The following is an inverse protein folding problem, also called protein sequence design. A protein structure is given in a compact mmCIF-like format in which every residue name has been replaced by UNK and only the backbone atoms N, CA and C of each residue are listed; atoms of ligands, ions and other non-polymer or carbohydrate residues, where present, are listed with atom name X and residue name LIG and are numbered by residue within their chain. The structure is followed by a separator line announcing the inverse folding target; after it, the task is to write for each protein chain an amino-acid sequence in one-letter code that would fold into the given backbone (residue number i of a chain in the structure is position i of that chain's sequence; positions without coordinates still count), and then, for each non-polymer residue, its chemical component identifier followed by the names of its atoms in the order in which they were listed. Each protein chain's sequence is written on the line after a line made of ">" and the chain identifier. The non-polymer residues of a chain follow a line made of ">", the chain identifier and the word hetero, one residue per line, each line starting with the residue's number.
data_IF_813447103505
#
_entry.id   IF_813447103505
#
_cell.length_a   1.000
_cell.length_b   1.000
_cell.length_c   1.000
_cell.angle_alpha   90.00
_cell.angle_beta   90.00
_cell.angle_gamma   90.00
#
_symmetry.space_group_name_H-M   'P 1'
#
loop_
_entity.id
_entity.type
_entity.pdbx_description
1 polymer ?
#
# COMPACT_ATOMS: atom_id res chain seq x y z
N UNK A 1 14.78 36.26 7.37
CA UNK A 1 15.29 34.46 6.22
C UNK A 1 14.16 34.00 5.83
N UNK A 2 13.99 33.50 4.84
CA UNK A 2 12.44 32.81 4.14
C UNK A 2 11.77 31.67 5.11
N UNK A 3 11.24 31.42 5.13
CA UNK A 3 10.43 30.41 6.21
C UNK A 3 10.44 29.09 5.62
N UNK A 4 9.96 29.27 4.13
CA UNK A 4 9.78 28.38 2.83
C UNK A 4 10.65 28.52 1.76
N UNK A 5 10.78 27.50 0.50
CA UNK A 5 11.17 27.93 -0.33
C UNK A 5 11.14 26.17 -1.22
N UNK A 6 11.50 26.62 -2.48
CA UNK A 6 11.35 25.06 -3.63
C UNK A 6 12.61 24.44 -3.41
N UNK A 7 13.44 25.42 -2.78
CA UNK A 7 15.64 24.94 -3.52
C UNK A 7 15.53 24.97 -5.44
N UNK A 8 14.39 25.69 -5.80
CA UNK A 8 14.79 25.74 -6.92
C UNK A 8 16.02 26.66 -7.48
N UNK A 9 17.28 26.72 -7.83
CA UNK A 9 18.27 27.57 -8.22
C UNK A 9 17.35 28.23 -9.67
N UNK A 10 17.27 29.33 -9.62
CA UNK A 10 17.03 30.18 -11.24
C UNK A 10 18.47 29.57 -11.70
N UNK A 11 18.76 29.25 -13.29
CA UNK A 11 19.35 29.30 -13.96
C UNK A 11 19.49 30.91 -14.68
N UNK A 12 20.17 31.82 -13.94
CA UNK A 12 20.15 33.39 -13.98
C UNK A 12 20.19 34.08 -15.53
N UNK A 13 20.14 32.64 -16.81
CA UNK A 13 20.07 33.43 -18.32
C UNK A 13 18.56 32.75 -18.91
N UNK A 14 18.23 31.53 -18.38
CA UNK A 14 16.38 31.62 -18.96
C UNK A 14 15.40 32.16 -18.52
N UNK A 15 14.69 33.04 -19.60
CA UNK A 15 13.55 33.39 -19.48
C UNK A 15 12.57 33.87 -17.85
N UNK A 16 11.55 34.53 -17.90
CA UNK A 16 10.65 34.50 -16.46
C UNK A 16 9.79 33.44 -16.04
N UNK A 17 10.22 33.00 -15.21
CA UNK A 17 9.90 32.25 -14.05
C UNK A 17 8.00 32.65 -13.20
N UNK A 18 7.17 31.09 -13.92
CA UNK A 18 5.79 31.45 -13.70
C UNK A 18 5.49 30.49 -12.14
N UNK A 19 4.47 30.97 -11.49
CA UNK A 19 3.77 29.94 -10.53
C UNK A 19 2.56 30.06 -10.92
N UNK A 20 2.02 28.74 -11.38
CA UNK A 20 0.72 28.54 -11.70
C UNK A 20 0.18 27.68 -11.30
N UNK A 21 -1.19 28.01 -10.32
CA UNK A 21 -2.00 26.38 -10.05
C UNK A 21 -2.69 25.81 -11.30
N UNK A 22 -2.50 24.39 -11.19
CA UNK A 22 -3.17 24.38 -12.72
C UNK A 22 -4.87 23.14 -12.45
N UNK A 23 -5.52 23.25 -13.05
CA UNK A 23 -6.71 22.91 -13.27
C UNK A 23 -7.16 21.62 -11.91
N UNK A 24 -6.28 21.03 -11.73
CA UNK A 24 -6.44 19.91 -10.92
C UNK A 24 -5.62 19.97 -9.84
N UNK A 25 -5.55 21.38 -9.39
CA UNK A 25 -4.71 21.50 -8.23
C UNK A 25 -3.47 21.47 -8.02
N UNK A 26 -2.92 20.60 -9.22
CA UNK A 26 -1.02 20.81 -8.95
C UNK A 26 -0.68 22.41 -9.17
N UNK A 27 0.02 22.82 -7.89
CA UNK A 27 1.17 24.13 -8.05
C UNK A 27 1.91 24.08 -8.63
N UNK A 28 2.50 24.70 -9.86
CA UNK A 28 3.79 24.55 -10.28
C UNK A 28 4.71 25.17 -10.38
N UNK A 29 5.99 25.19 -10.56
CA UNK A 29 6.89 26.01 -11.01
C UNK A 29 7.14 25.67 -12.49
N UNK A 30 7.31 26.95 -13.57
CA UNK A 30 7.52 26.16 -14.69
C UNK A 30 8.57 27.80 -15.06
N UNK A 31 9.21 27.95 -15.90
CA UNK A 31 9.45 28.91 -17.51
C UNK A 31 8.62 29.04 -18.34
N UNK A 32 8.40 30.26 -18.49
CA UNK A 32 7.57 30.96 -19.22
C UNK A 32 6.46 30.23 -20.66
N UNK A 33 7.99 29.79 -21.39
CA UNK A 33 8.14 29.67 -22.49
C UNK A 33 8.17 27.90 -22.54
N UNK A 34 8.30 26.85 -21.03
CA UNK A 34 8.76 25.58 -21.27
C UNK A 34 7.01 24.87 -20.73
N UNK A 35 6.98 23.70 -21.05
CA UNK A 35 5.64 22.80 -20.54
C UNK A 35 6.28 21.88 -19.85
N UNK A 36 7.34 21.86 -19.40
CA UNK A 36 8.23 21.19 -18.13
C UNK A 36 8.27 21.88 -17.28
N UNK A 37 7.57 21.34 -15.83
CA UNK A 37 7.72 21.51 -14.63
C UNK A 37 9.50 20.99 -14.29
N UNK A 38 9.30 22.64 -13.25
CA UNK A 38 11.03 22.68 -12.76
C UNK A 38 10.21 21.94 -10.93
N UNK A 39 9.23 22.42 -10.87
CA UNK A 39 8.48 21.57 -9.58
C UNK A 39 7.79 21.93 -9.67
N UNK A 40 6.77 21.25 -8.36
CA UNK A 40 5.70 20.73 -8.61
C UNK A 40 5.28 19.94 -7.18
N UNK A 41 3.92 20.93 -6.58
CA UNK A 41 3.38 20.25 -5.22
C UNK A 41 2.61 18.70 -5.35
N UNK A 42 2.23 18.37 -6.37
CA UNK A 42 2.00 16.54 -6.46
C UNK A 42 3.27 16.21 -6.17
N UNK A 43 4.52 16.26 -5.84
CA UNK A 43 5.41 15.25 -5.80
C UNK A 43 5.90 15.74 -4.41
N UNK A 44 5.00 16.87 -3.32
CA UNK A 44 5.40 16.91 -2.47
C UNK A 44 4.29 17.18 -1.07
N UNK A 45 3.30 15.58 -1.62
CA UNK A 45 1.90 15.69 -0.74
C UNK A 45 1.96 15.77 1.02
N UNK A 46 0.66 16.07 1.24
CA UNK A 46 0.72 16.48 2.40
C UNK A 46 -0.07 15.18 3.22
N UNK A 47 -1.21 15.00 3.45
CA UNK A 47 -2.11 14.03 3.78
C UNK A 47 -3.02 13.41 3.01
N UNK A 48 -2.97 14.48 1.55
CA UNK A 48 -3.97 14.08 0.59
C UNK A 48 -3.22 13.83 -0.68
N UNK A 49 -3.85 12.93 -1.56
CA UNK A 49 -4.02 12.18 -2.75
C UNK A 49 -5.50 13.00 -3.54
N UNK A 50 -5.44 13.65 -4.51
CA UNK A 50 -5.99 14.26 -5.21
C UNK A 50 -5.79 13.59 -6.59
N UNK A 51 -7.13 13.35 -7.34
CA UNK A 51 -7.16 12.97 -9.27
C UNK A 51 -5.56 13.33 -10.17
N UNK A 52 -5.07 12.65 -10.69
CA UNK A 52 -3.76 13.14 -11.12
C UNK A 52 -2.89 13.13 -10.02
N UNK A 53 -2.75 13.26 -9.06
CA UNK A 53 -0.92 12.36 -8.32
C UNK A 53 -1.15 10.79 -8.30
N UNK A 54 0.41 10.75 -7.96
CA UNK A 54 0.84 9.34 -8.03
C UNK A 54 1.36 9.52 -6.60
N UNK A 55 1.10 8.47 -5.51
CA UNK A 55 1.77 8.04 -4.53
C UNK A 55 3.26 6.56 -4.85
N UNK A 56 3.84 6.70 -4.29
CA UNK A 56 4.80 5.42 -4.29
C UNK A 56 6.60 6.14 -4.95
N UNK A 57 7.27 5.63 -5.48
CA UNK A 57 8.18 6.16 -6.07
C UNK A 57 8.54 6.45 -7.60
N UNK A 58 8.74 7.14 -7.61
CA UNK A 58 9.03 7.93 -9.30
C UNK A 58 10.63 7.65 -9.60
N UNK A 59 11.26 6.51 -10.14
CA UNK A 59 12.46 6.56 -10.42
C UNK A 59 13.12 7.76 -11.02
N UNK A 60 12.15 8.04 -12.11
CA UNK A 60 12.89 9.28 -12.91
C UNK A 60 13.13 10.77 -12.41
N UNK A 61 12.99 10.45 -11.05
CA UNK A 61 13.04 11.83 -9.81
C UNK A 61 14.02 11.36 -8.65
N UNK A 62 14.06 10.12 -8.73
CA UNK A 62 14.49 9.30 -7.34
C UNK A 62 13.85 10.12 -6.31
N UNK A 63 12.57 9.96 -6.28
CA UNK A 63 11.43 10.54 -5.20
C UNK A 63 10.24 9.59 -4.73
N UNK A 64 10.24 9.22 -3.30
CA UNK A 64 9.37 8.37 -2.97
C UNK A 64 8.29 9.48 -2.14
N UNK A 65 6.93 9.61 -2.90
CA UNK A 65 5.86 9.91 -2.42
C UNK A 65 4.59 9.47 -1.62
N UNK A 66 4.82 10.15 -0.55
CA UNK A 66 3.90 9.70 0.81
C UNK A 66 2.99 10.56 1.41
N UNK A 67 1.85 10.19 2.00
CA UNK A 67 0.73 10.95 2.62
C UNK A 67 1.49 10.61 4.76
N UNK A 68 2.01 11.96 4.93
CA UNK A 68 1.75 12.18 5.93
C UNK A 68 0.51 13.06 7.17
N UNK A 69 0.15 12.36 7.88
CA UNK A 69 -1.22 12.71 8.61
C UNK A 69 -0.84 14.14 9.47
N UNK A 70 -2.16 14.69 9.51
CA UNK A 70 -1.25 16.21 10.31
C UNK A 70 -1.96 15.71 11.78
N UNK A 71 -1.11 16.51 12.56
CA UNK A 71 -1.00 16.05 14.01
C UNK A 71 -1.87 15.82 14.98
N UNK A 72 -2.55 16.97 14.60
CA UNK A 72 -4.27 16.78 15.34
C UNK A 72 -4.89 17.56 14.55
N UNK A 73 -6.54 17.04 14.58
CA UNK A 73 -7.87 18.36 14.28
C UNK A 73 -7.37 19.16 13.15
N UNK A 74 -6.54 20.48 13.94
CA UNK A 74 -6.45 21.45 14.16
C UNK A 74 -5.08 22.10 14.16
N UNK A 75 -3.97 20.97 13.96
CA UNK A 75 -2.59 21.38 13.94
C UNK A 75 -2.22 20.39 12.69
N UNK A 76 -1.89 21.65 11.54
CA UNK A 76 -1.42 20.53 9.73
C UNK A 76 0.08 20.59 10.00
N UNK A 77 0.98 20.55 11.62
CA UNK A 77 2.18 20.12 11.08
C UNK A 77 1.65 18.28 11.04
N UNK A 78 3.17 17.83 10.92
CA UNK A 78 3.49 16.50 10.77
C UNK A 78 2.98 15.70 11.61
N UNK A 79 1.92 14.71 11.91
CA UNK A 79 1.62 13.41 12.54
C UNK A 79 2.25 12.37 12.21
N UNK A 80 1.82 11.43 13.29
CA UNK A 80 2.41 10.22 13.74
C UNK A 80 2.02 9.14 12.58
N UNK A 81 1.21 9.63 12.21
CA UNK A 81 1.01 8.80 11.16
C UNK A 81 1.48 8.94 9.51
N UNK A 82 1.95 7.51 8.90
CA UNK A 82 1.92 7.76 7.39
C UNK A 82 1.48 6.96 6.80
N UNK A 83 1.07 7.13 5.46
CA UNK A 83 0.81 5.94 4.04
C UNK A 83 1.87 6.04 3.36
N UNK A 84 2.55 4.81 3.15
CA UNK A 84 3.45 4.73 2.01
C UNK A 84 2.96 3.40 1.14
N UNK A 85 3.31 3.35 -0.24
CA UNK A 85 3.37 2.59 -1.24
C UNK A 85 4.70 1.53 -1.19
N UNK A 86 4.54 0.25 -0.69
CA UNK A 86 5.51 -0.67 -0.59
C UNK A 86 6.97 -0.63 -2.57
N UNK A 87 8.17 -0.60 -2.11
CA UNK A 87 8.83 -0.81 -2.89
C UNK A 87 9.07 -2.26 -3.63
N UNK A 88 7.84 -3.01 -3.42
CA UNK A 88 7.74 -3.99 -3.89
C UNK A 88 7.42 -4.97 -5.36
N UNK A 89 7.74 -5.59 -5.72
CA UNK A 89 7.08 -6.08 -7.71
C UNK A 89 5.26 -6.51 -7.26
N UNK A 90 4.95 -6.82 -6.00
CA UNK A 90 3.73 -6.74 -6.10
C UNK A 90 3.57 -5.59 -4.94
N UNK A 91 3.23 -4.35 -5.03
CA UNK A 91 3.23 -2.95 -4.08
C UNK A 91 1.72 -3.22 -3.19
N UNK A 92 1.67 -2.57 -2.14
CA UNK A 92 0.70 -2.21 -1.43
C UNK A 92 0.68 -1.35 -0.36
N UNK A 93 -0.27 -0.38 0.08
CA UNK A 93 0.00 0.45 0.47
C UNK A 93 -0.08 0.22 2.10
N UNK A 94 0.27 0.70 3.31
CA UNK A 94 0.99 0.37 4.55
C UNK A 94 0.90 1.56 5.39
N UNK A 95 -0.36 1.84 6.25
CA UNK A 95 -0.46 2.81 7.03
C UNK A 95 0.87 2.69 8.32
N UNK A 96 1.99 3.15 8.17
CA UNK A 96 2.86 3.26 9.56
C UNK A 96 2.30 4.07 10.64
N UNK A 97 2.74 4.18 11.80
CA UNK A 97 2.36 4.91 13.01
C UNK A 97 3.48 4.55 13.73
N UNK A 98 4.37 6.19 13.72
CA UNK A 98 5.55 6.33 14.62
C UNK A 98 6.82 5.36 14.64
N UNK A 99 6.91 4.89 13.23
CA UNK A 99 8.43 4.07 12.35
C UNK A 99 7.09 2.64 12.46
N UNK A 100 6.01 1.99 12.79
CA UNK A 100 6.06 0.68 12.86
C UNK A 100 4.95 0.72 12.20
N UNK A 101 5.03 -0.34 11.50
CA UNK A 101 3.37 -1.58 10.29
C UNK A 101 2.31 -1.54 11.34
N UNK A 102 0.83 -0.32 11.45
CA UNK A 102 0.00 -0.55 11.78
C UNK A 102 -1.17 -1.24 10.72
N UNK A 103 -1.26 -1.11 9.27
CA UNK A 103 -2.22 -2.06 9.01
C UNK A 103 -1.55 -2.10 7.66
N UNK A 104 -2.40 -2.83 6.68
CA UNK A 104 -1.44 -3.01 4.96
C UNK A 104 -2.72 -3.06 4.06
N UNK A 105 -3.04 -2.62 3.13
CA UNK A 105 -4.12 -2.25 2.21
C UNK A 105 -4.26 -3.84 1.63
N UNK A 106 -5.68 -3.94 1.48
CA UNK A 106 -6.10 -5.07 0.42
C UNK A 106 -6.77 -4.73 -0.89
N UNK A 107 -7.59 -5.96 -1.26
CA UNK A 107 -8.07 -5.52 -2.91
C UNK A 107 -9.07 -4.49 -2.49
N UNK A 108 -10.02 -4.00 -1.43
CA UNK A 108 -10.60 -3.34 -1.19
C UNK A 108 -10.12 -1.69 -2.03
N UNK A 109 -8.98 -1.29 -1.29
CA UNK A 109 -8.00 -0.51 -1.60
C UNK A 109 -7.52 -0.21 -3.02
N UNK A 110 -7.10 -1.55 -3.78
CA UNK A 110 -6.49 -1.79 -5.02
C UNK A 110 -7.71 -1.32 -6.11
N UNK A 111 -8.86 -1.42 -5.61
CA UNK A 111 -10.04 -1.07 -6.73
C UNK A 111 -10.12 -0.06 -6.97
N UNK A 112 -9.88 0.75 -6.32
CA UNK A 112 -9.80 2.73 -5.86
C UNK A 112 -8.65 3.00 -6.65
N UNK A 113 -7.58 2.20 -6.85
CA UNK A 113 -6.24 3.32 -7.23
C UNK A 113 -5.97 2.18 -8.32
N UNK A 114 -5.33 2.69 -9.94
CA UNK A 114 -4.43 2.65 -10.80
C UNK A 114 -2.71 2.10 -10.13
N UNK A 115 -2.62 1.03 -10.09
CA UNK A 115 -1.28 0.34 -9.66
C UNK A 115 -0.31 0.40 -10.91
N UNK A 116 0.91 1.48 -10.72
CA UNK A 116 1.92 1.16 -11.87
C UNK A 116 3.02 0.44 -10.74
N UNK A 117 3.59 -0.45 -11.55
CA UNK A 117 4.73 -1.52 -11.19
C UNK A 117 5.43 -1.77 -12.83
N UNK A 118 6.59 -0.73 -12.62
CA UNK A 118 7.45 -0.61 -13.84
C UNK A 118 9.37 -1.41 -12.84
N UNK A 119 9.77 -1.11 -13.34
CA UNK A 119 11.66 -1.02 -13.19
C UNK A 119 11.39 0.75 -12.65
N UNK A 120 11.17 1.55 -13.49
CA UNK A 120 11.10 2.65 -13.33
C UNK A 120 10.60 3.55 -12.38
N UNK A 121 9.16 2.92 -11.68
CA UNK A 121 7.91 3.38 -11.12
C UNK A 121 7.30 2.73 -10.23
N UNK A 122 7.14 2.79 -9.28
CA UNK A 122 6.00 1.87 -8.73
C UNK A 122 5.39 2.83 -7.74
N UNK A 123 4.17 2.98 -8.30
CA UNK A 123 3.04 4.25 -7.92
C UNK A 123 1.58 3.97 -7.63
N UNK A 124 0.88 4.58 -6.71
CA UNK A 124 -0.40 4.32 -7.17
C UNK A 124 -1.36 5.74 -7.18
N UNK A 125 -2.24 5.44 -8.09
CA UNK A 125 -2.99 6.95 -8.42
C UNK A 125 -4.31 6.42 -8.17
N UNK A 126 -5.44 7.34 -7.64
CA UNK A 126 -7.06 7.24 -7.74
C UNK A 126 -7.88 6.90 -9.06
N UNK A 127 -8.11 6.29 -9.39
CA UNK A 127 -9.06 5.58 -10.51
C UNK A 127 -10.46 5.97 -10.55
N UNK A 128 -10.03 7.74 -10.15
CA UNK A 128 -11.57 8.13 -10.53
C UNK A 128 -11.26 9.57 -11.27
N UNK A 129 -12.44 9.08 -12.45
CA UNK A 129 -12.87 10.84 -12.84
C UNK A 129 -12.89 11.46 -12.75
N UNK A 130 -12.45 12.77 -12.75
CA UNK A 130 -12.66 14.23 -12.63
C UNK A 130 -14.14 14.39 -12.71
N UNK A 131 -14.74 15.07 -11.89
CA UNK A 131 -16.49 15.60 -12.47
C UNK A 131 -16.13 17.30 -12.46
N UNK A 132 -17.01 17.94 -12.62
CA UNK A 132 -17.66 19.17 -12.12
C UNK A 132 -18.31 19.61 -11.46
N UNK A 133 -19.11 18.83 -10.73
CA UNK A 133 -19.83 19.39 -9.42
C UNK A 133 -19.21 18.39 -8.12
N UNK A 134 -18.40 17.50 -8.16
CA UNK A 134 -17.77 16.73 -7.08
C UNK A 134 -16.54 16.92 -7.62
N UNK A 135 -15.56 16.36 -5.90
CA UNK A 135 -14.18 16.47 -5.85
C UNK A 135 -14.31 15.26 -5.12
N UNK A 136 -13.08 14.69 -5.63
CA UNK A 136 -12.86 13.28 -4.83
C UNK A 136 -11.25 13.31 -4.20
N UNK A 137 -11.19 12.89 -3.07
CA UNK A 137 -9.74 13.08 -2.55
C UNK A 137 -9.62 11.51 -1.20
N UNK A 138 -8.69 10.97 -1.59
CA UNK A 138 -8.05 10.18 -0.41
C UNK A 138 -7.09 10.87 0.59
N UNK A 139 -7.57 11.22 1.84
CA UNK A 139 -7.03 11.55 2.88
C UNK A 139 -6.67 10.72 3.91
N UNK A 140 -5.28 10.87 4.74
CA UNK A 140 -4.97 10.36 6.02
C UNK A 140 -5.15 11.03 6.62
N UNK A 141 -5.84 10.86 7.64
CA UNK A 141 -6.26 11.34 9.09
C UNK A 141 -5.08 11.56 9.99
N UNK A 142 -5.09 12.32 11.04
CA UNK A 142 -4.89 12.04 12.41
C UNK A 142 -5.16 11.20 13.42
N UNK A 143 -5.98 10.51 13.06
CA UNK A 143 -6.17 9.11 13.45
C UNK A 143 -5.66 8.00 12.72
N UNK A 144 -4.84 8.05 11.64
CA UNK A 144 -4.13 6.99 10.72
C UNK A 144 -5.30 6.21 10.23
N UNK A 145 -6.29 6.47 9.46
CA UNK A 145 -7.48 6.28 8.98
C UNK A 145 -7.21 6.81 7.55
N UNK A 146 -7.25 6.23 6.60
CA UNK A 146 -7.53 6.83 5.05
C UNK A 146 -8.87 6.58 4.34
N UNK A 147 -9.24 7.69 3.91
CA UNK A 147 -10.92 7.95 3.68
C UNK A 147 -10.74 8.85 2.51
N UNK A 148 -11.60 7.92 1.48
CA UNK A 148 -12.07 8.53 0.44
C UNK A 148 -13.52 9.59 0.35
N UNK A 149 -13.09 10.66 0.48
CA UNK A 149 -14.00 11.29 0.32
C UNK A 149 -14.38 12.18 -0.88
N UNK A 150 -15.85 12.39 -1.14
CA UNK A 150 -16.47 12.81 -2.32
C UNK A 150 -17.25 14.08 -2.15
N UNK A 151 -16.95 15.58 -1.93
CA UNK A 151 -17.33 16.84 -1.88
C UNK A 151 -18.44 16.95 -3.27
N UNK A 152 -19.34 17.29 -2.18
CA UNK A 152 -20.49 17.95 -3.72
C UNK A 152 -21.41 18.87 -2.63
N UNK A 153 -21.52 20.20 -3.93
CA UNK A 153 -21.86 21.48 -2.88
C UNK A 153 -21.79 21.76 -1.59
N UNK A 154 -20.61 21.13 -1.15
CA UNK A 154 -19.99 21.53 0.42
C UNK A 154 -20.60 20.35 1.14
N UNK A 155 -21.34 19.32 0.53
CA UNK A 155 -21.42 18.26 1.58
C UNK A 155 -20.06 16.90 1.69
N UNK A 156 -20.31 16.54 2.69
CA UNK A 156 -18.54 15.02 2.61
C UNK A 156 -19.84 13.94 2.56
N UNK A 157 -18.97 13.03 1.63
CA UNK A 157 -19.55 11.94 1.33
C UNK A 157 -18.60 10.90 1.19
N UNK A 158 -18.42 9.95 2.22
CA UNK A 158 -17.54 9.17 2.34
C UNK A 158 -17.69 7.73 1.72
N UNK A 159 -17.02 7.75 0.94
CA UNK A 159 -17.02 5.89 0.18
C UNK A 159 -16.18 5.03 0.19
N UNK A 160 -15.08 5.18 1.64
CA UNK A 160 -13.89 4.23 1.48
C UNK A 160 -13.84 4.69 2.59
N UNK A 161 -13.24 3.84 4.00
CA UNK A 161 -12.59 3.68 5.17
C UNK A 161 -11.50 2.64 5.02
N UNK A 162 -10.33 3.03 5.59
CA UNK A 162 -9.40 1.67 5.85
C UNK A 162 -8.69 2.51 6.84
N UNK A 163 -7.99 1.45 8.18
CA UNK A 163 -8.64 0.32 8.20
C UNK A 163 -10.26 0.39 8.52
N UNK A 164 -10.55 -0.65 8.02
CA UNK A 164 -12.68 -0.94 8.21
C UNK A 164 -12.41 -1.72 9.73
N UNK A 165 -11.63 -3.02 9.54
CA UNK A 165 -11.83 -4.06 10.43
C UNK A 165 -10.75 -4.59 11.61
N UNK A 166 -10.60 -5.27 12.39
CA UNK A 166 -9.81 -5.46 13.37
C UNK A 166 -9.09 -6.30 12.54
N UNK A 167 -9.37 -7.17 11.62
CA UNK A 167 -8.86 -7.59 10.51
C UNK A 167 -7.63 -7.21 9.41
N UNK A 168 -7.53 -5.92 9.55
CA UNK A 168 -7.34 -5.08 8.79
C UNK A 168 -5.52 -4.65 9.55
N UNK A 169 -5.74 -4.73 10.62
CA UNK A 169 -4.34 -4.44 11.53
C UNK A 169 -3.05 -5.43 11.48
N UNK A 170 -2.22 -4.68 11.15
CA UNK A 170 -0.87 -5.86 11.08
C UNK A 170 -0.26 -7.19 11.93
N UNK A 171 -1.03 -8.12 11.46
CA UNK A 171 -0.26 -9.24 12.17
C UNK A 171 -1.39 -9.28 13.78
N UNK A 172 -2.51 -9.06 13.80
CA UNK A 172 -3.84 -9.36 14.30
C UNK A 172 -3.73 -10.76 14.68
N UNK A 173 -3.66 -11.79 13.79
CA UNK A 173 -3.76 -13.28 14.44
C UNK A 173 -2.77 -13.94 14.76
N UNK A 174 -1.57 -12.86 14.55
CA UNK A 174 0.03 -14.15 14.77
C UNK A 174 -0.03 -15.14 13.35
N UNK A 175 1.33 -15.19 13.53
CA UNK A 175 2.29 -16.74 12.28
C UNK A 175 1.71 -17.87 12.18
N UNK A 176 0.91 -17.99 10.68
CA UNK A 176 0.49 -19.03 10.56
C UNK A 176 -1.27 -19.30 10.52
N UNK A 177 -1.80 -18.46 10.82
CA UNK A 177 -3.14 -18.71 11.02
C UNK A 177 -3.86 -17.00 10.25
N UNK A 178 -4.96 -16.86 9.89
CA UNK A 178 -6.09 -15.85 8.86
C UNK A 178 -6.83 -15.44 10.30
N UNK A 179 -7.63 -13.84 10.05
CA UNK A 179 -8.34 -13.26 10.46
C UNK A 179 -9.87 -14.21 9.20
N UNK A 180 -10.65 -14.68 10.07
CA UNK A 180 -11.96 -15.00 9.47
C UNK A 180 -13.02 -13.38 9.32
N UNK A 181 -14.10 -13.79 8.28
CA UNK A 181 -14.96 -12.77 8.63
C UNK A 181 -15.60 -12.32 10.21
N UNK A 182 -15.30 -12.75 10.97
CA UNK A 182 -16.29 -12.98 12.58
C UNK A 182 -14.78 -12.03 13.06
N UNK A 183 -13.93 -11.77 12.80
CA UNK A 183 -12.67 -10.89 13.59
C UNK A 183 -11.69 -11.84 14.90
N UNK A 184 -12.75 -13.43 14.15
CA UNK A 184 -11.63 -14.94 14.95
C UNK A 184 -10.23 -14.83 14.02
N UNK A 185 -9.22 -15.41 14.69
CA UNK A 185 -8.21 -16.04 14.48
C UNK A 185 -7.89 -17.71 14.27
N UNK A 186 -7.90 -18.02 13.44
CA UNK A 186 -8.07 -19.61 12.50
C UNK A 186 -6.86 -20.12 12.18
N UNK A 187 -6.36 -20.76 12.61
CA UNK A 187 -4.57 -21.85 12.31
C UNK A 187 -5.16 -21.92 11.04
N UNK A 188 -4.13 -22.09 9.89
CA UNK A 188 -4.20 -22.60 8.57
C UNK A 188 -4.48 -23.94 8.68
N UNK A 189 -4.88 -24.64 7.80
CA UNK A 189 -5.32 -26.24 7.50
C UNK A 189 -3.87 -26.80 7.54
N UNK A 190 -3.60 -27.80 8.54
CA UNK A 190 -2.24 -28.49 8.74
C UNK A 190 -1.39 -28.15 9.83
N UNK A 191 -2.18 -26.52 10.56
CA UNK A 191 -1.96 -25.67 11.62
C UNK A 191 -2.57 -26.44 12.77
N UNK A 192 -2.27 -25.99 14.07
CA UNK A 192 -2.49 -26.24 15.32
C UNK A 192 -1.81 -25.49 16.40
N UNK A 193 -3.42 -24.48 17.68
CA UNK A 193 -2.29 -23.81 18.41
C UNK A 193 -0.79 -24.13 19.10
N UNK A 194 -0.08 -23.09 19.09
CA UNK A 194 1.44 -23.68 19.71
C UNK A 194 1.13 -23.35 21.15
N UNK A 195 1.63 -24.27 21.89
CA UNK A 195 1.72 -24.31 23.54
C UNK A 195 0.39 -24.43 24.52
N UNK A 196 0.71 -24.74 25.42
CA UNK A 196 -0.51 -25.16 26.30
C UNK A 196 -1.20 -23.93 27.37
N UNK A 197 -0.39 -22.51 26.64
CA UNK A 197 -0.60 -21.31 27.85
C UNK A 197 -1.07 -20.21 27.06
N UNK A 198 -1.61 -20.65 25.55
CA UNK A 198 -2.16 -20.01 25.12
C UNK A 198 -3.78 -19.42 24.73
N UNK A 199 -4.84 -20.65 26.05
CA UNK A 199 -6.05 -20.41 26.79
C UNK A 199 -6.20 -19.73 27.63
N UNK A 200 -6.16 -17.90 27.64
CA UNK A 200 -7.43 -17.06 28.58
C UNK A 200 -5.98 -16.97 28.92
N UNK A 201 -4.36 -16.46 28.97
CA UNK A 201 -3.88 -15.57 30.46
C UNK A 201 -2.55 -15.10 29.99
N UNK A 202 -2.33 -15.39 28.62
CA UNK A 202 -1.40 -14.21 28.27
C UNK A 202 -1.57 -13.37 27.14
N UNK A 203 -0.81 -11.95 27.19
CA UNK A 203 -1.49 -10.82 26.03
C UNK A 203 -0.10 -11.35 24.80
N UNK A 204 -0.01 -12.51 24.72
CA UNK A 204 1.25 -12.72 23.50
C UNK A 204 0.10 -13.34 22.01
N UNK A 205 0.16 -12.77 21.22
CA UNK A 205 -0.63 -13.54 19.97
C UNK A 205 -0.61 -14.92 19.54
N UNK A 206 -1.65 -15.79 19.16
CA UNK A 206 -2.02 -16.87 18.83
C UNK A 206 -1.11 -17.50 17.97
N UNK A 207 0.00 -18.27 18.68
CA UNK A 207 1.06 -19.08 17.41
C UNK A 207 0.71 -19.86 17.02
N UNK A 208 0.31 -20.64 15.19
CA UNK A 208 0.06 -21.93 14.89
C UNK A 208 1.47 -22.27 14.63
N UNK A 209 1.68 -23.76 14.95
CA UNK A 209 2.31 -24.03 14.48
C UNK A 209 2.30 -25.37 13.68
N UNK A 210 2.84 -26.18 13.07
CA UNK A 210 2.62 -27.54 11.79
C UNK A 210 2.21 -28.38 12.95
N UNK A 211 1.06 -29.19 12.38
CA UNK A 211 0.69 -30.65 12.93
C UNK A 211 2.02 -31.48 12.89
N UNK A 212 2.86 -31.53 11.80
CA UNK A 212 3.29 -32.44 11.29
C UNK A 212 4.92 -31.75 10.80
N UNK A 213 6.08 -32.91 10.79
CA UNK A 213 7.26 -31.99 10.05
C UNK A 213 6.88 -32.07 8.94
N UNK A 214 7.70 -30.79 7.93
CA UNK A 214 7.84 -30.85 6.87
C UNK A 214 9.16 -32.37 6.29
N UNK A 215 8.79 -32.69 5.59
CA UNK A 215 9.90 -33.95 4.68
C UNK A 215 10.20 -32.84 3.07
N UNK A 216 11.31 -32.24 2.57
CA UNK A 216 11.59 -31.58 1.57
C UNK A 216 10.66 -31.82 0.39
N UNK A 217 10.97 -33.36 -0.03
CA UNK A 217 10.00 -33.91 -0.56
C UNK A 217 8.95 -34.54 -0.93
N UNK A 218 8.43 -34.26 0.15
CA UNK A 218 6.74 -34.82 0.42
C UNK A 218 5.82 -33.52 0.94
N UNK A 219 6.05 -32.50 0.08
CA UNK A 219 5.25 -31.23 0.42
C UNK A 219 3.69 -31.67 -0.17
N UNK A 220 2.80 -31.12 0.53
CA UNK A 220 1.45 -31.34 0.05
C UNK A 220 0.85 -29.70 0.60
N UNK A 221 0.60 -29.10 -0.98
CA UNK A 221 -0.09 -27.82 -0.58
C UNK A 221 -1.82 -27.75 -0.35
N UNK A 222 -2.16 -27.33 0.55
CA UNK A 222 -3.67 -26.57 0.56
C UNK A 222 -3.88 -25.28 -0.19
N UNK A 223 -4.90 -25.49 -0.92
CA UNK A 223 -5.47 -24.54 -1.74
C UNK A 223 -6.44 -23.19 -0.68
N UNK A 224 -6.25 -22.57 -0.08
CA UNK A 224 -6.47 -21.36 0.32
C UNK A 224 -7.67 -20.50 -0.83
N UNK A 225 -8.23 -20.03 -0.56
CA UNK A 225 -9.25 -19.49 -1.57
C UNK A 225 -10.23 -18.06 -0.66
N UNK A 226 -10.41 -16.78 -1.09
CA UNK A 226 -10.41 -15.47 -0.85
C UNK A 226 -9.80 -15.01 0.39
N UNK A 227 -7.94 -14.83 0.12
CA UNK A 227 -7.50 -14.80 0.94
C UNK A 227 -6.79 -13.58 0.48
N UNK A 228 -6.82 -12.38 1.14
CA UNK A 228 -5.20 -11.30 1.33
C UNK A 228 -4.14 -12.10 1.43
N UNK A 229 -3.35 -12.23 0.42
CA UNK A 229 -1.71 -12.08 0.64
C UNK A 229 -1.39 -11.97 2.11
N UNK A 230 -0.31 -13.38 2.16
CA UNK A 230 0.33 -12.84 3.21
C UNK A 230 1.25 -11.36 3.02
N UNK A 231 1.62 -10.88 4.26
CA UNK A 231 3.50 -10.04 3.80
C UNK A 231 4.15 -10.53 2.59
N UNK A 232 4.52 -9.43 1.86
CA UNK A 232 5.12 -9.77 0.85
C UNK A 232 7.00 -9.85 0.57
N UNK A 233 7.92 -9.36 2.01
CA UNK A 233 8.72 -8.68 2.74
C UNK A 233 9.74 -10.19 1.73
N UNK A 234 10.07 -11.11 2.27
CA UNK A 234 10.24 -12.34 2.11
C UNK A 234 9.69 -13.19 0.87
N UNK A 235 9.54 -12.64 -0.20
CA UNK A 235 9.28 -13.02 -1.54
C UNK A 235 10.02 -13.30 -2.69
N UNK A 236 9.76 -14.28 -3.37
CA UNK A 236 10.67 -14.68 -4.98
C UNK A 236 9.53 -13.74 -5.87
N UNK A 237 9.40 -12.92 -6.50
CA UNK A 237 8.45 -12.54 -7.65
C UNK A 237 9.35 -12.75 -9.04
N UNK A 238 8.35 -13.66 -9.89
CA UNK A 238 8.62 -13.94 -11.14
C UNK A 238 6.91 -13.77 -12.31
N UNK A 239 7.05 -12.46 -12.62
CA UNK A 239 5.55 -12.27 -13.59
C UNK A 239 5.45 -12.99 -14.71
N UNK A 240 6.63 -13.90 -15.03
CA UNK A 240 6.77 -14.50 -16.33
C UNK A 240 6.09 -15.69 -16.49
N UNK A 241 5.82 -16.12 -15.67
CA UNK A 241 5.41 -17.40 -15.08
C UNK A 241 4.34 -17.62 -14.63
N UNK A 242 4.10 -18.89 -14.79
CA UNK A 242 2.27 -19.77 -14.56
C UNK A 242 2.59 -19.97 -13.29
N UNK A 243 1.07 -20.42 -12.88
CA UNK A 243 0.81 -21.34 -11.45
C UNK A 243 1.56 -22.41 -11.34
N UNK A 244 1.19 -23.45 -12.01
CA UNK A 244 2.11 -24.93 -11.85
C UNK A 244 3.12 -24.88 -12.47
N UNK A 245 3.98 -24.09 -12.84
CA UNK A 245 5.38 -23.92 -12.81
C UNK A 245 5.73 -23.23 -11.24
N UNK A 246 4.92 -22.20 -10.59
CA UNK A 246 5.17 -21.64 -9.93
C UNK A 246 5.00 -23.27 -8.10
N UNK A 247 4.25 -24.13 -8.34
CA UNK A 247 3.97 -25.17 -7.56
C UNK A 247 5.36 -25.71 -7.75
N UNK A 248 5.83 -26.19 -9.06
CA UNK A 248 6.47 -27.19 -9.41
C UNK A 248 8.14 -25.94 -8.59
N UNK A 249 8.34 -25.13 -8.49
CA UNK A 249 9.62 -24.27 -8.14
C UNK A 249 9.81 -23.86 -6.65
N UNK A 250 8.17 -24.13 -5.85
CA UNK A 250 7.92 -24.46 -4.76
C UNK A 250 8.05 -25.64 -3.92
N UNK A 251 7.99 -26.56 -4.94
CA UNK A 251 8.17 -27.88 -4.54
C UNK A 251 9.81 -28.11 -4.15
N UNK A 252 10.19 -27.99 -4.98
CA UNK A 252 12.03 -28.11 -5.59
C UNK A 252 12.94 -26.69 -4.61
N UNK A 253 11.96 -26.38 -4.61
CA UNK A 253 12.76 -25.45 -3.08
C UNK A 253 12.53 -25.63 -1.31
N UNK A 254 13.03 -26.42 -0.68
CA UNK A 254 12.99 -27.27 0.65
C UNK A 254 12.40 -26.07 1.87
N UNK A 255 12.65 -24.51 1.34
CA UNK A 255 12.55 -23.82 2.16
C UNK A 255 11.44 -22.77 1.87
N UNK A 256 10.67 -23.04 0.64
CA UNK A 256 9.35 -22.58 0.38
C UNK A 256 7.87 -22.75 1.20
N UNK A 257 7.24 -22.22 1.75
CA UNK A 257 6.53 -22.23 2.99
C UNK A 257 4.89 -21.99 2.06
N UNK A 258 4.36 -20.88 1.27
CA UNK A 258 3.57 -21.27 0.15
C UNK A 258 3.92 -20.43 -1.03
N UNK A 259 3.05 -20.91 -2.04
CA UNK A 259 2.79 -19.68 -3.33
C UNK A 259 1.73 -19.49 -3.60
N UNK A 260 1.74 -17.96 -4.88
CA UNK A 260 0.40 -17.65 -5.62
C UNK A 260 0.98 -17.32 -6.72
N UNK A 261 0.03 -16.50 -7.42
CA UNK A 261 -0.29 -15.68 -8.82
C UNK A 261 -0.02 -13.93 -8.06
N UNK A 262 0.86 -13.14 -9.01
CA UNK A 262 1.47 -11.99 -8.97
C UNK A 262 -0.36 -11.15 -9.29
N UNK A 263 -0.89 -11.74 -10.08
CA UNK A 263 -2.27 -11.52 -10.72
C UNK A 263 -3.51 -12.59 -11.08
N UNK A 264 -4.36 -12.05 -10.49
CA UNK A 264 -5.57 -13.21 -10.22
C UNK A 264 -6.44 -13.31 -11.76
N UNK A 265 -6.40 -12.27 -12.00
CA UNK A 265 -7.21 -11.88 -13.51
C UNK A 265 -6.74 -12.63 -14.61
N UNK A 266 -7.78 -12.75 -15.21
CA UNK A 266 -7.80 -13.72 -16.86
C UNK A 266 -7.07 -15.24 -16.05
N UNK A 267 -7.46 -15.58 -15.54
CA UNK A 267 -6.83 -17.12 -15.07
C UNK A 267 -5.54 -17.05 -14.52
N UNK A 268 -5.02 -15.86 -13.97
CA UNK A 268 -3.95 -15.95 -13.21
C UNK A 268 -2.69 -15.91 -13.67
N UNK A 269 -1.84 -15.04 -13.48
CA UNK A 269 -0.54 -14.85 -14.25
C UNK A 269 0.48 -14.42 -12.96
N UNK A 270 1.64 -14.97 -13.45
CA UNK A 270 2.75 -14.39 -12.60
C UNK A 270 2.66 -15.28 -11.24
N UNK A 271 4.09 -15.26 -10.49
CA UNK A 271 4.14 -16.26 -9.09
C UNK A 271 4.98 -15.85 -8.29
N UNK A 272 4.08 -15.74 -7.30
CA UNK A 272 5.01 -14.68 -5.70
C UNK A 272 5.34 -16.22 -4.68
N UNK A 273 6.60 -16.51 -4.12
CA UNK A 273 6.76 -17.68 -3.19
C UNK A 273 7.44 -17.05 -2.28
N UNK A 274 6.58 -17.89 -1.02
CA UNK A 274 7.23 -17.24 0.26
C UNK A 274 8.43 -18.53 0.50
N UNK A 275 9.23 -18.35 1.51
CA UNK A 275 10.43 -18.45 2.10
C UNK A 275 10.21 -18.48 3.45
#
# INVERSE_FOLDING_TARGET
>A
SPVWNTNVINQINIEPLVAELLDNGNFVLRYSNSKSFIWQSFDYPTDTLLPGMKLGWDGTKNLTKILTSWASLNEPSSGKYVFEIEKWKVSHGVIINSGQPESRTGPSYSNLVNITETDEEISHSLNITPNVISVSLLQLTYLGTLELLELIGGERHSLFYFPEYDCDFYNWCGDNSYCNTSSTCVCIAGFQPGGQYARGMTKSKQRCVRKSQLSCHEKEFKKMRNMKLPDTEDTIVDTKVGLEECEMRCLENCNCTAFASTDMRNGGSGCLIWI
#
